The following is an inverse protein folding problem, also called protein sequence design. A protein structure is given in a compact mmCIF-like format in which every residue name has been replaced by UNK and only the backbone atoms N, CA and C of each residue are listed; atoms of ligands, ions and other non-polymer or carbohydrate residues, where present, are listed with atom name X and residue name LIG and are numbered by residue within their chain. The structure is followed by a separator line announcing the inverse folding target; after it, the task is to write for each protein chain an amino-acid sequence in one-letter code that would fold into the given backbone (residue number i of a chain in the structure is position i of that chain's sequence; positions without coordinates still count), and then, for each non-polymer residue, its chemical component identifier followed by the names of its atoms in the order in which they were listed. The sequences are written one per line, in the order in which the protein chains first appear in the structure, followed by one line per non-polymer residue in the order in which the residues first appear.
data_IF_631156702847
#
_entry.id   IF_631156702847
#
_cell.length_a   1.000
_cell.length_b   1.000
_cell.length_c   1.000
_cell.angle_alpha   90.00
_cell.angle_beta   90.00
_cell.angle_gamma   90.00
#
_symmetry.space_group_name_H-M   'P 1'
#
loop_
_entity.id
_entity.type
_entity.pdbx_description
1 polymer ?
#
# COMPACT_ATOMS: atom_id res chain seq x y z
N UNK A 1 5.88 22.53 8.59
CA UNK A 1 7.25 22.46 8.39
C UNK A 1 7.81 22.38 10.17
N UNK A 2 8.92 21.81 10.17
CA UNK A 2 9.41 21.35 11.68
C UNK A 2 8.90 22.43 12.61
N UNK A 3 8.36 22.35 13.99
CA UNK A 3 7.91 23.57 14.52
C UNK A 3 8.08 23.50 16.56
N UNK A 4 8.34 22.38 16.28
CA UNK A 4 8.85 21.92 17.81
C UNK A 4 10.33 20.78 17.40
N UNK A 5 11.11 20.96 18.50
CA UNK A 5 12.68 20.31 18.52
C UNK A 5 12.76 20.03 20.35
N UNK A 6 13.13 18.84 20.41
CA UNK A 6 13.70 18.54 21.55
C UNK A 6 15.32 17.81 21.39
N UNK A 7 15.74 18.38 22.13
CA UNK A 7 17.44 18.09 21.97
C UNK A 7 18.19 16.87 22.39
N UNK A 8 18.43 15.71 22.18
CA UNK A 8 19.62 15.42 22.75
C UNK A 8 20.72 15.58 23.11
N UNK A 9 21.14 15.62 24.48
CA UNK A 9 22.88 16.02 24.48
C UNK A 9 23.37 14.88 24.91
N UNK A 10 23.09 13.91 25.26
CA UNK A 10 23.43 12.24 25.53
C UNK A 10 24.12 11.49 24.36
N UNK A 11 23.75 11.81 23.57
CA UNK A 11 24.02 11.16 22.05
C UNK A 11 25.27 11.69 21.39
N UNK A 12 26.62 10.68 21.87
CA UNK A 12 27.69 11.23 20.86
C UNK A 12 28.16 10.72 19.69
N UNK A 13 26.81 10.31 18.95
CA UNK A 13 26.90 9.69 17.80
C UNK A 13 25.65 10.39 16.58
N UNK A 14 25.52 11.04 15.98
CA UNK A 14 24.36 11.09 14.86
C UNK A 14 24.56 11.08 13.67
N UNK A 15 23.48 11.66 12.51
CA UNK A 15 24.18 11.16 11.26
C UNK A 15 22.82 12.62 10.61
N UNK A 16 23.34 13.05 9.52
CA UNK A 16 22.19 14.58 8.72
C UNK A 16 21.49 13.92 8.29
N UNK A 17 20.21 14.10 8.01
CA UNK A 17 19.27 13.95 7.48
C UNK A 17 19.55 13.60 5.70
N UNK A 18 19.82 15.28 5.38
CA UNK A 18 19.41 15.09 4.14
C UNK A 18 21.38 15.08 3.46
N UNK A 19 22.24 14.00 3.77
CA UNK A 19 23.50 13.78 3.41
C UNK A 19 23.65 12.59 4.13
N UNK A 20 25.22 11.68 3.72
CA UNK A 20 25.60 10.78 4.24
C UNK A 20 26.46 10.88 5.66
N UNK A 21 26.68 12.51 5.52
CA UNK A 21 27.85 12.58 6.87
C UNK A 21 27.18 12.16 7.85
N UNK A 22 28.53 12.45 8.63
CA UNK A 22 28.25 11.46 10.25
C UNK A 22 28.65 12.78 11.21
N UNK A 23 28.32 12.89 13.02
CA UNK A 23 29.16 13.37 12.98
C UNK A 23 28.95 12.68 15.08
N UNK A 24 30.45 12.55 15.07
CA UNK A 24 31.11 11.59 16.38
C UNK A 24 31.59 12.65 16.97
N UNK A 25 31.75 12.53 18.95
CA UNK A 25 32.09 12.47 19.81
C UNK A 25 31.19 13.77 20.53
N UNK A 26 32.02 14.31 21.94
CA UNK A 26 30.81 14.88 22.50
C UNK A 26 30.47 15.99 22.24
N UNK A 27 30.84 16.67 21.26
CA UNK A 27 30.15 18.02 20.74
C UNK A 27 28.58 17.94 19.64
N UNK A 28 28.49 16.46 19.50
CA UNK A 28 27.75 15.92 18.92
C UNK A 28 26.11 16.30 19.41
N UNK A 29 24.91 16.67 18.99
CA UNK A 29 23.92 16.83 19.74
C UNK A 29 22.65 15.94 18.70
N UNK A 30 21.95 15.29 19.15
CA UNK A 30 20.91 14.30 18.30
C UNK A 30 19.02 15.05 18.70
N UNK A 31 18.39 15.01 17.67
CA UNK A 31 17.11 14.66 18.00
C UNK A 31 16.51 14.10 19.29
N UNK A 32 15.57 14.07 20.51
CA UNK A 32 14.93 12.97 20.51
C UNK A 32 13.61 13.33 20.31
N UNK A 33 13.11 14.26 19.52
CA UNK A 33 11.80 14.38 18.82
C UNK A 33 11.87 15.69 18.02
N UNK A 34 11.55 15.05 16.97
CA UNK A 34 11.00 16.50 16.48
C UNK A 34 9.47 16.42 15.75
N UNK A 35 8.83 17.52 16.14
CA UNK A 35 7.59 17.47 15.55
C UNK A 35 7.51 18.67 14.55
N UNK A 36 6.67 17.54 13.12
CA UNK A 36 6.20 18.82 12.17
C UNK A 36 5.00 18.86 12.38
N UNK A 37 4.27 20.31 11.97
CA UNK A 37 3.68 21.01 11.87
C UNK A 37 3.05 21.37 10.56
N UNK A 38 2.32 20.88 9.72
CA UNK A 38 1.79 21.34 8.52
C UNK A 38 -0.16 21.59 8.36
N UNK A 39 -0.13 22.56 8.02
CA UNK A 39 -1.32 22.93 7.35
C UNK A 39 -1.68 22.05 6.00
N UNK A 40 -2.46 21.02 6.28
CA UNK A 40 -2.70 20.28 5.14
C UNK A 40 -4.17 20.70 4.72
N UNK A 41 -3.67 21.53 3.92
CA UNK A 41 -4.83 22.16 2.75
C UNK A 41 -5.91 20.84 2.04
N UNK A 42 -6.38 20.23 3.12
CA UNK A 42 -7.27 18.98 2.88
C UNK A 42 -8.39 19.91 1.63
N UNK A 43 -9.06 19.83 0.66
CA UNK A 43 -10.29 20.25 0.19
C UNK A 43 -10.69 18.66 0.28
N UNK A 44 -11.62 18.15 1.03
CA UNK A 44 -12.43 17.21 1.04
C UNK A 44 -12.94 17.14 -0.20
N UNK A 45 -12.13 16.16 -1.10
CA UNK A 45 -13.47 15.56 -2.33
C UNK A 45 -15.11 15.80 -1.88
N UNK A 46 -15.68 16.03 -2.26
CA UNK A 46 -16.98 15.90 -2.10
C UNK A 46 -17.66 14.35 -1.87
N UNK A 47 -18.22 14.27 -0.89
CA UNK A 47 -18.83 13.02 -0.53
C UNK A 47 -19.08 11.87 -1.65
N UNK A 48 -19.66 12.13 -2.94
CA UNK A 48 -19.61 11.48 -3.80
C UNK A 48 -18.22 10.38 -4.35
N UNK A 49 -17.20 11.08 -3.63
CA UNK A 49 -15.69 10.59 -3.82
C UNK A 49 -15.75 9.20 -3.20
N UNK A 50 -16.44 9.42 -1.96
CA UNK A 50 -16.32 7.36 -1.50
C UNK A 50 -16.76 6.29 -1.97
N UNK A 51 -17.44 6.67 -3.23
CA UNK A 51 -17.69 5.98 -4.29
C UNK A 51 -16.80 5.50 -4.63
N UNK A 52 -15.42 5.37 -4.92
CA UNK A 52 -14.90 4.63 -6.08
C UNK A 52 -13.54 4.76 -5.12
N UNK A 53 -12.89 3.06 -5.07
CA UNK A 53 -11.61 3.29 -4.55
C UNK A 53 -10.43 2.30 -5.20
N UNK A 54 -9.04 2.48 -5.54
CA UNK A 54 -8.14 1.98 -6.06
C UNK A 54 -7.36 1.24 -4.57
N UNK A 55 -7.11 -0.05 -4.99
CA UNK A 55 -6.27 -0.94 -4.60
C UNK A 55 -5.48 -1.46 -5.16
N UNK A 56 -4.09 -0.63 -5.02
CA UNK A 56 -2.64 -1.30 -5.71
C UNK A 56 -1.88 -2.51 -5.03
N UNK A 57 -1.69 -3.02 -5.69
CA UNK A 57 -1.15 -4.65 -5.27
C UNK A 57 -2.28 -5.17 -4.56
N UNK A 58 -3.86 -5.78 -4.50
CA UNK A 58 -4.90 -5.93 -3.86
C UNK A 58 -4.31 -6.94 -3.35
N UNK A 59 -5.14 -7.21 -1.92
CA UNK A 59 -4.06 -8.29 -0.97
C UNK A 59 -5.80 -8.63 -0.05
N UNK A 60 -5.90 -9.69 0.04
CA UNK A 60 -6.82 -10.71 0.74
C UNK A 60 -6.27 -11.64 1.73
N UNK A 61 -6.40 -11.69 2.89
CA UNK A 61 -6.02 -12.14 3.80
C UNK A 61 -4.62 -12.51 3.61
N UNK A 62 -3.72 -11.24 4.00
CA UNK A 62 -2.27 -11.26 3.43
C UNK A 62 -1.84 -11.61 2.05
N UNK A 63 -2.80 -12.20 1.52
CA UNK A 63 -1.88 -13.05 0.19
C UNK A 63 -2.39 -12.16 -1.04
N UNK A 64 -1.31 -12.03 -2.33
CA UNK A 64 -1.62 -11.22 -3.49
C UNK A 64 -2.43 -11.92 -4.23
N UNK A 65 -4.14 -11.37 -4.44
CA UNK A 65 -4.90 -11.50 -5.26
C UNK A 65 -4.88 -12.84 -6.56
N UNK A 66 -4.80 -13.64 -6.77
CA UNK A 66 -4.86 -14.26 -8.27
C UNK A 66 -5.90 -13.61 -9.38
N UNK A 67 -5.56 -13.11 -10.43
CA UNK A 67 -5.70 -12.98 -11.72
C UNK A 67 -6.80 -13.68 -11.93
N UNK A 68 -6.95 -14.90 -11.88
CA UNK A 68 -8.21 -15.76 -11.94
C UNK A 68 -8.64 -16.00 -10.04
N UNK A 69 -10.24 -16.43 -10.76
CA UNK A 69 -11.30 -16.49 -9.46
C UNK A 69 -10.93 -17.95 -9.10
N UNK A 70 -10.77 -18.95 -9.67
CA UNK A 70 -10.65 -20.29 -9.44
C UNK A 70 -9.80 -21.44 -10.74
N UNK A 71 -9.01 -21.94 -10.48
CA UNK A 71 -8.30 -23.12 -11.25
C UNK A 71 -8.46 -22.41 -12.75
N UNK A 72 -7.79 -20.93 -13.30
CA UNK A 72 -7.29 -20.50 -14.09
C UNK A 72 -8.83 -20.23 -14.85
N UNK A 73 -9.86 -20.17 -14.20
CA UNK A 73 -11.51 -19.54 -14.85
C UNK A 73 -11.33 -18.34 -14.02
N UNK A 74 -12.30 -17.49 -14.82
CA UNK A 74 -13.35 -16.25 -14.45
C UNK A 74 -12.23 -15.19 -14.05
N UNK A 75 -11.15 -15.15 -15.07
CA UNK A 75 -10.03 -14.20 -14.77
C UNK A 75 -10.39 -13.07 -15.07
N UNK A 76 -9.85 -11.76 -14.66
CA UNK A 76 -9.90 -10.43 -14.58
C UNK A 76 -11.26 -10.11 -13.89
N UNK A 77 -12.44 -9.77 -14.94
CA UNK A 77 -14.27 -8.84 -14.31
C UNK A 77 -14.27 -9.70 -13.31
N UNK A 78 -14.25 -10.55 -13.16
CA UNK A 78 -15.20 -12.03 -12.09
C UNK A 78 -14.01 -12.01 -10.88
N UNK A 79 -13.09 -11.93 -11.00
CA UNK A 79 -11.80 -12.23 -9.68
C UNK A 79 -12.01 -10.46 -8.86
N UNK A 80 -11.95 -9.60 -9.72
CA UNK A 80 -11.88 -8.52 -9.49
C UNK A 80 -12.72 -8.05 -8.91
N UNK A 81 -14.47 -8.40 -9.63
CA UNK A 81 -15.70 -8.12 -8.70
C UNK A 81 -16.04 -8.89 -7.63
N UNK A 82 -15.25 -10.30 -7.19
CA UNK A 82 -15.48 -11.03 -6.12
C UNK A 82 -14.62 -9.86 -4.77
N UNK A 83 -13.32 -9.43 -5.46
CA UNK A 83 -12.60 -8.82 -4.87
C UNK A 83 -13.40 -7.36 -3.99
N UNK A 84 -13.93 -6.81 -5.21
CA UNK A 84 -14.76 -5.86 -4.81
C UNK A 84 -15.63 -5.91 -3.44
N UNK A 85 -16.54 -6.85 -3.79
CA UNK A 85 -17.59 -7.44 -2.74
C UNK A 85 -17.06 -7.78 -1.54
N UNK A 86 -15.69 -8.74 -1.46
CA UNK A 86 -15.16 -8.78 -0.06
C UNK A 86 -14.92 -7.17 0.97
N UNK A 87 -14.69 -6.32 -0.41
CA UNK A 87 -14.28 -5.48 0.18
C UNK A 87 -15.19 -4.20 0.86
N UNK A 88 -16.92 -4.43 0.73
CA UNK A 88 -17.86 -3.82 1.24
C UNK A 88 -18.40 -2.78 -0.25
N UNK A 89 -17.82 -2.68 -1.83
CA UNK A 89 -18.15 -1.93 -2.69
C UNK A 89 -18.89 -3.18 -3.83
N UNK A 90 -19.87 -2.50 -4.65
CA UNK A 90 -21.22 -3.00 -5.44
C UNK A 90 -20.35 -3.67 -6.81
N UNK A 91 -19.94 -2.98 -7.73
CA UNK A 91 -18.97 -3.66 -8.45
C UNK A 91 -17.29 -3.47 -8.49
N UNK A 92 -16.30 -3.86 -9.13
CA UNK A 92 -15.32 -3.65 -10.08
C UNK A 92 -15.23 -2.50 -11.45
N UNK A 93 -14.88 -1.80 -11.14
CA UNK A 93 -14.68 -0.69 -12.59
C UNK A 93 -13.86 -0.37 -13.46
N UNK A 94 -12.36 -0.86 -12.78
CA UNK A 94 -10.82 -1.12 -13.53
C UNK A 94 -9.76 -1.74 -12.62
N UNK A 95 -9.67 -2.55 -13.33
CA UNK A 95 -8.39 -3.72 -12.43
C UNK A 95 -7.39 -3.97 -13.96
N UNK A 96 -6.17 -3.90 -13.58
CA UNK A 96 -5.05 -4.31 -14.41
C UNK A 96 -4.04 -5.85 -13.81
N UNK A 97 -3.56 -6.64 -14.83
CA UNK A 97 -2.66 -7.18 -14.47
C UNK A 97 -1.44 -6.35 -13.83
N UNK A 98 -0.97 -7.71 -13.29
CA UNK A 98 0.45 -7.75 -12.56
C UNK A 98 1.00 -9.11 -13.03
N UNK A 99 2.02 -9.60 -14.22
CA UNK A 99 2.10 -10.63 -14.73
C UNK A 99 3.57 -11.14 -14.17
N UNK A 100 3.59 -12.40 -13.97
CA UNK A 100 4.94 -13.19 -13.72
C UNK A 100 5.02 -12.73 -12.38
N UNK A 101 4.17 -12.83 -11.26
CA UNK A 101 4.14 -12.84 -9.76
C UNK A 101 4.58 -14.58 -9.12
N UNK A 102 5.58 -14.41 -8.62
CA UNK A 102 5.63 -15.75 -7.78
C UNK A 102 5.03 -16.36 -6.68
N UNK A 103 3.90 -15.50 -6.30
CA UNK A 103 2.97 -16.20 -5.73
C UNK A 103 1.62 -15.44 -5.39
N UNK A 104 0.35 -16.33 -5.74
CA UNK A 104 -0.97 -15.66 -5.81
C UNK A 104 -1.71 -16.67 -4.60
N UNK A 105 -2.73 -16.00 -4.38
CA UNK A 105 -3.85 -17.07 -4.31
C UNK A 105 -5.50 -16.64 -4.78
N UNK A 106 -6.42 -17.36 -5.11
CA UNK A 106 -7.16 -17.17 -5.74
C UNK A 106 -8.35 -17.50 -4.64
N UNK A 107 -9.75 -16.31 -5.22
CA UNK A 107 -10.47 -16.30 -4.09
C UNK A 107 -11.62 -17.23 -4.28
N UNK A 108 -11.77 -18.10 -5.19
CA UNK A 108 -12.70 -18.60 -5.37
C UNK A 108 -12.93 -20.06 -4.52
N UNK A 109 -11.50 -21.17 -4.75
CA UNK A 109 -11.70 -22.04 -3.84
C UNK A 109 -9.83 -21.96 -3.29
N UNK A 110 -9.46 -20.83 -3.07
CA UNK A 110 -8.48 -20.18 -2.24
C UNK A 110 -7.34 -21.32 -2.34
N UNK A 111 -6.63 -22.13 -3.78
CA UNK A 111 -5.97 -22.35 -3.76
C UNK A 111 -4.57 -21.30 -4.05
N UNK A 112 -3.49 -22.07 -4.36
CA UNK A 112 -2.37 -20.79 -4.55
C UNK A 112 -2.23 -21.41 -5.62
N UNK A 113 -1.26 -20.17 -6.42
CA UNK A 113 -0.59 -20.64 -7.51
C UNK A 113 0.89 -19.44 -7.39
N UNK A 114 1.49 -20.85 -7.92
CA UNK A 114 3.03 -20.80 -7.09
C UNK A 114 3.87 -20.55 -8.62
N UNK A 115 5.36 -19.87 -8.68
CA UNK A 115 5.99 -19.60 -9.95
C UNK A 115 5.74 -18.65 -11.23
N UNK A 116 6.74 -18.57 -11.84
CA UNK A 116 6.51 -17.79 -12.62
C UNK A 116 5.07 -17.36 -13.77
N UNK A 117 4.67 -18.52 -13.98
CA UNK A 117 3.27 -18.54 -14.49
C UNK A 117 1.97 -17.82 -14.10
N UNK A 118 2.25 -17.47 -12.44
CA UNK A 118 1.08 -16.96 -12.06
C UNK A 118 0.95 -15.79 -12.42
N UNK A 119 -0.31 -14.66 -11.96
CA UNK A 119 -0.74 -13.62 -12.61
C UNK A 119 -1.67 -13.13 -11.13
N UNK A 120 -0.96 -12.00 -10.73
CA UNK A 120 -1.87 -11.23 -9.73
C UNK A 120 -3.10 -9.59 -10.63
N UNK A 121 -3.81 -9.29 -9.72
CA UNK A 121 -3.80 -7.62 -10.27
C UNK A 121 -2.58 -6.99 -9.60
N UNK A 122 -2.37 -5.97 -10.98
CA UNK A 122 -1.58 -4.53 -10.45
C UNK A 122 -2.25 -3.32 -9.75
N UNK A 123 -3.84 -3.54 -9.86
CA UNK A 123 -4.30 -2.36 -9.51
C UNK A 123 -5.92 -3.68 -9.53
N UNK A 124 -6.99 -2.76 -8.43
CA UNK A 124 -8.47 -2.77 -8.89
C UNK A 124 -9.36 -1.84 -8.29
N UNK A 125 -9.88 -1.03 -9.18
CA UNK A 125 -10.49 0.32 -8.53
C UNK A 125 -12.44 -0.49 -8.48
N UNK A 126 -12.30 0.06 -7.49
CA UNK A 126 -13.74 -0.85 -6.90
C UNK A 126 -14.71 0.33 -6.45
N UNK A 127 -16.27 0.23 -6.81
CA UNK A 127 -17.06 1.05 -6.97
C UNK A 127 -18.60 0.58 -5.79
N UNK A 128 -18.57 1.97 -5.63
CA UNK A 128 -19.85 1.69 -4.69
C UNK A 128 -21.36 2.05 -5.29
#
# INVERSE_FOLDING_TARGET
TADQQVIDYTTRSTRYIDSCKRCKGWHCKGFLLVRCRGELTHKPVSAYYYREQAFVFPRFNHSRVDWCYEDGKGCGQRAAYSFCRRMGYMRAQKYKMDAHVSQTRALGNHKWCLGDACNAFSSITCYR
#
